data_IF_976847137847
#
_entry.id   IF_976847137847
#
_cell.length_a   1.000
_cell.length_b   1.000
_cell.length_c   1.000
_cell.angle_alpha   90.00
_cell.angle_beta   90.00
_cell.angle_gamma   90.00
#
_symmetry.space_group_name_H-M   'P 1'
#
loop_
_entity.id
_entity.type
_entity.pdbx_description
1 polymer ?
#
# COMPACT_ATOMS: atom_id res chain seq x y z
N UNK A 1 -4.62 18.24 -11.02
CA UNK A 1 -4.55 16.84 -11.43
C UNK A 1 -4.16 15.79 -10.32
N UNK A 2 -5.33 14.70 -10.14
CA UNK A 2 -4.58 13.30 -9.37
C UNK A 2 -3.53 12.86 -9.89
N UNK A 3 -2.64 12.63 -9.37
CA UNK A 3 -1.35 12.10 -10.10
C UNK A 3 -2.01 10.47 -10.46
N UNK A 4 -1.84 10.31 -11.35
CA UNK A 4 -1.79 8.91 -12.17
C UNK A 4 -1.08 7.98 -10.93
N UNK A 5 -1.76 6.70 -10.34
CA UNK A 5 -0.93 5.59 -9.71
C UNK A 5 0.17 5.12 -10.14
N UNK A 6 0.82 5.01 -9.80
CA UNK A 6 2.51 4.75 -10.69
C UNK A 6 2.24 2.75 -11.13
N UNK A 7 1.60 2.52 -10.15
CA UNK A 7 1.83 0.88 -10.09
C UNK A 7 0.20 0.79 -11.03
N UNK A 8 -0.51 1.39 -11.66
CA UNK A 8 -1.95 1.00 -12.41
C UNK A 8 -2.54 -0.05 -11.28
N UNK A 9 -3.64 -0.13 -12.58
CA UNK A 9 -5.11 -0.84 -12.06
C UNK A 9 -4.90 -2.13 -12.66
N UNK A 10 -4.54 -2.90 -13.15
CA UNK A 10 -4.83 -3.47 -14.16
C UNK A 10 -4.75 -4.54 -13.76
N UNK A 11 -5.24 -6.02 -14.14
CA UNK A 11 -5.15 -7.76 -13.57
C UNK A 11 -3.88 -8.33 -12.92
N UNK A 12 -3.19 -7.70 -13.74
CA UNK A 12 -1.46 -8.23 -13.33
C UNK A 12 -0.94 -7.44 -11.76
N UNK A 13 -1.80 -5.95 -11.66
CA UNK A 13 -1.98 -4.81 -10.44
C UNK A 13 -2.44 -5.53 -9.35
N UNK A 14 -3.76 -6.05 -9.52
CA UNK A 14 -4.51 -6.56 -8.81
C UNK A 14 -3.70 -7.88 -8.05
N UNK A 15 -3.87 -8.81 -9.34
CA UNK A 15 -2.79 -9.93 -7.94
C UNK A 15 -1.20 -9.88 -7.94
N UNK A 16 -0.93 -8.91 -7.74
CA UNK A 16 0.16 -8.02 -7.14
C UNK A 16 -0.18 -7.47 -6.24
N UNK A 17 -1.10 -6.63 -5.94
CA UNK A 17 -1.84 -6.68 -4.44
C UNK A 17 -2.36 -7.44 -3.43
N UNK A 18 -3.17 -8.61 -3.99
CA UNK A 18 -3.13 -10.10 -3.49
C UNK A 18 -1.66 -10.23 -2.64
N UNK A 19 -0.67 -10.54 -3.24
CA UNK A 19 0.88 -11.07 -2.90
C UNK A 19 0.79 -9.77 -1.78
N UNK A 20 0.58 -8.33 -1.67
CA UNK A 20 0.92 -7.95 -0.90
C UNK A 20 0.54 -7.52 0.40
N UNK A 21 -0.76 -8.30 0.24
CA UNK A 21 -1.88 -8.16 1.18
C UNK A 21 -1.42 -9.61 2.28
N UNK A 22 -1.11 -10.65 1.71
CA UNK A 22 -0.69 -11.91 1.73
C UNK A 22 0.85 -11.45 2.98
N UNK A 23 1.72 -10.64 2.22
CA UNK A 23 2.95 -10.41 2.89
C UNK A 23 2.81 -9.88 4.20
N UNK A 24 1.83 -8.50 4.05
CA UNK A 24 1.81 -7.71 5.35
C UNK A 24 0.90 -7.62 6.04
N UNK A 25 0.13 -8.76 5.44
CA UNK A 25 -1.17 -9.31 6.42
C UNK A 25 -1.19 -9.04 7.66
N UNK A 26 -0.03 -9.92 8.22
CA UNK A 26 -0.08 -10.12 10.08
C UNK A 26 0.79 -9.18 10.68
N UNK A 27 1.58 -8.37 9.63
CA UNK A 27 1.75 -7.24 10.31
C UNK A 27 0.95 -6.09 10.66
N UNK A 28 -0.07 -5.88 9.65
CA UNK A 28 -0.83 -5.04 9.37
C UNK A 28 -2.07 -5.43 10.79
N UNK A 29 -2.69 -6.75 10.88
CA UNK A 29 -3.14 -6.89 11.86
C UNK A 29 -3.15 -7.02 13.67
N UNK A 30 -1.99 -7.32 14.07
CA UNK A 30 -1.12 -6.53 14.91
C UNK A 30 -1.39 -5.46 15.28
N UNK A 31 -0.97 -4.48 14.59
CA UNK A 31 -1.69 -2.84 14.35
C UNK A 31 -2.68 -2.21 14.83
N UNK A 32 -3.71 -3.19 14.11
CA UNK A 32 -4.95 -2.97 14.41
C UNK A 32 -5.64 -3.29 15.15
N UNK A 33 -5.30 -4.64 15.90
CA UNK A 33 -5.71 -5.06 17.15
C UNK A 33 -4.92 -4.42 18.10
N UNK A 34 -3.68 -3.95 18.34
CA UNK A 34 -3.40 -3.01 19.03
C UNK A 34 -3.76 -1.65 18.87
N UNK A 35 -4.16 -0.58 18.14
CA UNK A 35 -4.95 0.29 17.80
C UNK A 35 -6.00 1.11 18.23
N UNK A 36 -6.82 -0.23 17.60
CA UNK A 36 -8.80 -0.14 17.69
C UNK A 36 -9.01 -1.14 18.73
N UNK A 37 -9.55 -0.89 19.57
CA UNK A 37 -10.42 -1.74 20.21
C UNK A 37 -12.24 -2.45 19.37
N UNK A 38 -12.04 -3.40 19.46
CA UNK A 38 -13.35 -3.92 18.34
C UNK A 38 -14.40 -3.56 19.02
N UNK A 39 -15.30 -3.04 17.78
CA UNK A 39 -16.41 -2.44 17.93
C UNK A 39 -16.73 -1.26 17.28
N UNK A 40 -17.51 -0.36 17.84
CA UNK A 40 -17.51 1.26 16.93
C UNK A 40 -18.98 1.26 15.57
N UNK A 41 -18.89 2.42 15.27
CA UNK A 41 -20.03 2.15 13.89
C UNK A 41 -19.56 1.96 12.54
N UNK A 42 -18.08 3.05 12.13
CA UNK A 42 -17.88 2.70 10.96
C UNK A 42 -16.33 3.15 11.30
N UNK A 43 -15.69 2.18 10.20
CA UNK A 43 -14.43 2.19 10.01
C UNK A 43 -13.81 2.36 8.24
N UNK A 44 -13.46 3.38 7.93
CA UNK A 44 -12.80 3.57 6.57
C UNK A 44 -11.57 3.15 6.19
N UNK A 45 -11.42 2.52 5.27
CA UNK A 45 -10.15 2.07 4.50
C UNK A 45 -10.02 2.76 3.68
N UNK A 46 -8.62 3.61 3.35
CA UNK A 46 -8.41 4.68 2.25
C UNK A 46 -7.80 3.77 1.75
N UNK A 47 -7.63 4.28 0.33
CA UNK A 47 -6.77 3.32 -0.60
C UNK A 47 -6.66 1.83 -0.58
N UNK A 48 -7.83 1.64 -0.67
CA UNK A 48 -8.58 -0.08 -0.61
C UNK A 48 -8.15 -1.31 -1.78
N UNK A 49 -8.00 -0.12 -2.86
CA UNK A 49 -7.65 -1.16 -3.84
C UNK A 49 -8.60 -2.23 -4.31
N UNK A 50 -8.43 -3.44 -4.34
CA UNK A 50 -9.04 -4.76 -4.50
C UNK A 50 -9.74 -5.41 -3.28
N UNK A 51 -9.51 -4.42 -1.75
CA UNK A 51 -10.85 -4.59 -0.78
C UNK A 51 -9.55 -5.66 0.15
N UNK A 52 -8.46 -5.91 -0.07
CA UNK A 52 -7.76 -7.03 0.68
C UNK A 52 -7.82 -6.45 2.33
N UNK A 53 -7.23 -5.20 2.14
CA UNK A 53 -7.13 -4.53 3.66
C UNK A 53 -8.61 -3.98 4.32
N UNK A 54 -9.54 -3.59 3.38
CA UNK A 54 -10.76 -3.56 3.79
C UNK A 54 -11.34 -4.51 4.37
N UNK A 55 -11.28 -6.15 3.96
CA UNK A 55 -11.73 -7.08 4.89
C UNK A 55 -10.71 -7.44 6.25
N UNK A 56 -9.48 -6.89 5.94
CA UNK A 56 -8.96 -6.78 7.14
C UNK A 56 -9.43 -5.90 8.33
N UNK A 57 -9.65 -4.89 8.17
CA UNK A 57 -10.14 -3.86 8.49
C UNK A 57 -12.13 -4.57 9.28
N UNK A 58 -12.31 -4.71 8.46
CA UNK A 58 -14.07 -5.79 8.87
C UNK A 58 -13.46 -6.57 9.59
N UNK A 59 -13.12 -7.39 9.58
CA UNK A 59 -12.38 -8.71 10.23
C UNK A 59 -11.81 -8.28 12.06
N UNK A 60 -10.83 -7.09 11.70
CA UNK A 60 -10.16 -6.96 12.85
C UNK A 60 -11.02 -6.13 13.84
N UNK A 61 -11.05 -5.49 13.57
CA UNK A 61 -12.26 -4.09 13.92
C UNK A 61 -13.50 -4.24 14.53
N UNK A 62 -13.92 -4.70 13.60
CA UNK A 62 -15.40 -5.72 13.59
C UNK A 62 -16.69 -4.15 13.83
N UNK A 63 -16.44 -3.14 13.52
CA UNK A 63 -17.25 -2.02 13.09
C UNK A 63 -18.66 -2.39 12.64
N UNK A 64 -19.64 -2.23 12.76
CA UNK A 64 -21.13 -2.23 12.30
C UNK A 64 -21.10 -2.11 10.86
N UNK A 65 -19.93 -1.31 10.07
CA UNK A 65 -20.10 -0.73 8.84
C UNK A 65 -18.49 -0.56 8.34
N UNK A 66 -18.21 -1.37 7.30
CA UNK A 66 -16.71 -0.99 6.83
C UNK A 66 -16.44 -0.35 5.48
N UNK A 67 -16.14 0.44 4.84
CA UNK A 67 -16.32 0.82 3.75
C UNK A 67 -14.56 1.53 3.09
N UNK A 68 -14.53 0.15 2.47
CA UNK A 68 -13.75 1.07 1.72
C UNK A 68 -13.40 2.05 0.46
N UNK A 69 -12.35 2.61 0.37
CA UNK A 69 -12.32 4.09 -0.54
C UNK A 69 -11.22 4.11 -1.28
N UNK A 70 -11.55 4.23 -3.16
CA UNK A 70 -10.00 4.24 -3.85
C UNK A 70 -10.73 4.77 -4.66
N UNK A 71 -9.17 5.57 -5.36
CA UNK A 71 -9.32 6.58 -6.63
C UNK A 71 -9.54 5.77 -7.70
N UNK A 72 -9.65 4.48 -7.83
CA UNK A 72 -10.13 3.68 -8.83
C UNK A 72 -11.38 2.77 -9.13
N UNK A 73 -11.52 3.47 -10.02
CA UNK A 73 -13.56 2.76 -10.16
C UNK A 73 -13.06 0.96 -10.83
N UNK A 74 -12.44 0.48 -11.08
CA UNK A 74 -12.06 -0.65 -11.40
C UNK A 74 -11.44 -1.49 -10.38
N UNK A 75 -10.61 -1.27 -9.26
CA UNK A 75 -10.17 -1.66 -8.20
C UNK A 75 -11.38 -1.60 -7.19
N UNK A 76 -12.57 -0.58 -7.36
CA UNK A 76 -14.20 -0.25 -6.73
C UNK A 76 -14.53 -1.73 -7.00
N UNK A 77 -14.85 -1.78 -8.41
CA UNK A 77 -15.55 -2.63 -8.83
C UNK A 77 -15.14 -4.15 -8.65
N UNK A 78 -13.58 -4.40 -8.77
CA UNK A 78 -13.19 -5.74 -8.58
C UNK A 78 -13.63 -6.22 -7.12
N UNK A 79 -13.33 -5.08 -6.28
CA UNK A 79 -13.72 -5.51 -4.38
C UNK A 79 -14.94 -5.67 -4.35
N UNK A 80 -16.06 -4.80 -4.69
CA UNK A 80 -17.57 -5.05 -4.58
C UNK A 80 -17.88 -6.35 -5.10
N UNK A 81 -16.96 -7.23 -5.99
CA UNK A 81 -17.26 -8.29 -7.18
C UNK A 81 -16.94 -9.67 -5.86
N UNK A 82 -16.13 -9.07 -5.39
CA UNK A 82 -15.27 -9.99 -4.56
C UNK A 82 -15.34 -10.23 -2.63
N UNK A 83 -16.07 -9.59 -2.61
CA UNK A 83 -16.73 -9.14 -1.25
C UNK A 83 -18.10 -9.16 -1.15
N UNK A 84 -18.73 -10.81 -0.52
CA UNK A 84 -20.62 -10.54 -0.24
C UNK A 84 -20.68 -10.03 0.73
N UNK A 85 -19.93 -9.45 1.61
CA UNK A 85 -20.49 -9.29 3.09
C UNK A 85 -21.32 -7.61 2.88
N UNK A 86 -22.55 -8.04 3.26
CA UNK A 86 -23.27 -6.51 3.50
C UNK A 86 -22.70 -5.75 4.42
N UNK A 87 -22.04 -5.81 5.39
CA UNK A 87 -21.47 -4.76 6.69
C UNK A 87 -20.19 -4.12 6.11
N UNK A 88 -19.75 -4.79 4.56
CA UNK A 88 -18.39 -4.14 3.96
C UNK A 88 -18.86 -3.12 2.92
N UNK A 89 -18.42 -2.01 1.97
CA UNK A 89 -18.84 -1.71 1.37
C UNK A 89 -17.84 -0.68 0.35
N UNK A 90 -17.87 -0.30 -0.97
CA UNK A 90 -16.74 0.24 -1.65
C UNK A 90 -17.28 1.35 -2.47
N UNK A 91 -16.46 2.43 -2.06
CA UNK A 91 -16.79 3.65 -2.91
C UNK A 91 -15.81 4.44 -3.72
N UNK A 92 -15.72 4.52 -5.09
CA UNK A 92 -14.84 5.60 -5.85
C UNK A 92 -14.89 6.95 -5.18
N UNK A 93 -13.93 7.50 -4.71
CA UNK A 93 -13.74 9.12 -4.41
C UNK A 93 -12.01 9.13 -4.43
N UNK A 94 -12.33 10.41 -4.30
CA UNK A 94 -10.53 10.51 -4.09
C UNK A 94 -10.43 10.94 -3.11
N UNK A 95 -9.77 10.45 -1.96
CA UNK A 95 -9.11 10.40 -0.80
C UNK A 95 -8.62 12.34 -0.03
N UNK A 96 -8.00 12.13 -0.89
CA UNK A 96 -7.60 14.00 -0.72
C UNK A 96 -8.93 15.00 -0.57
N UNK A 97 -9.80 14.69 -0.86
CA UNK A 97 -11.22 15.59 -0.83
C UNK A 97 -11.66 15.37 0.22
N UNK A 98 -12.04 15.92 1.15
CA UNK A 98 -13.65 15.90 2.37
C UNK A 98 -14.51 16.76 2.07
N UNK A 99 -16.00 16.18 2.68
CA UNK A 99 -15.53 14.94 3.81
C UNK A 99 -15.35 13.88 3.16
N UNK A 100 -14.75 12.66 3.88
CA UNK A 100 -14.97 11.70 3.49
C UNK A 100 -15.81 10.62 3.20
N UNK A 101 -16.32 10.03 2.33
CA UNK A 101 -17.81 9.36 2.55
C UNK A 101 -17.96 8.44 3.88
N UNK A 102 -19.70 8.78 4.24
CA UNK A 102 -19.77 7.93 5.45
C UNK A 102 -18.84 8.59 7.30
N UNK A 103 -18.17 10.00 6.69
CA UNK A 103 -17.77 10.36 7.97
C UNK A 103 -18.86 11.18 8.80
N UNK A 104 -18.65 11.63 10.01
CA UNK A 104 -17.53 10.73 10.87
C UNK A 104 -16.99 9.61 10.85
N UNK A 105 -15.92 8.96 10.92
CA UNK A 105 -15.17 7.75 11.25
C UNK A 105 -15.05 7.15 12.81
N UNK A 106 -15.35 6.24 13.46
CA UNK A 106 -14.42 5.28 14.35
C UNK A 106 -13.17 5.28 14.29
N UNK A 107 -12.71 4.74 13.08
CA UNK A 107 -11.37 4.29 12.70
C UNK A 107 -11.07 4.58 10.96
N UNK A 108 -10.31 5.57 10.67
CA UNK A 108 -9.74 5.66 9.21
C UNK A 108 -8.69 4.99 9.13
N UNK A 109 -8.03 4.10 8.27
CA UNK A 109 -6.99 3.16 8.06
C UNK A 109 -6.38 3.46 6.76
N UNK A 110 -5.42 3.92 6.52
CA UNK A 110 -4.35 3.84 5.01
C UNK A 110 -3.50 2.74 5.15
N UNK A 111 -2.87 2.01 4.22
CA UNK A 111 -1.91 1.15 4.01
C UNK A 111 -1.20 1.35 2.74
N UNK A 112 0.27 1.75 3.01
CA UNK A 112 1.06 1.74 1.37
C UNK A 112 -0.06 2.52 0.45
N UNK A 113 -0.01 3.84 0.70
CA UNK A 113 -1.01 5.02 0.24
C UNK A 113 -0.22 6.59 0.10
N UNK A 114 0.31 6.41 1.06
CA UNK A 114 0.71 8.14 0.99
C UNK A 114 1.77 8.36 0.34
N UNK A 115 2.57 7.14 -0.16
CA UNK A 115 3.87 7.67 -0.93
C UNK A 115 3.27 8.32 -2.76
N UNK A 116 2.13 8.31 -2.69
CA UNK A 116 1.34 8.35 -4.00
C UNK A 116 0.41 9.29 -3.72
N UNK A 117 0.34 10.56 -2.96
CA UNK A 117 0.03 11.17 -2.27
C UNK A 117 0.24 12.34 -1.72
N UNK A 118 -0.15 13.92 -2.14
CA UNK A 118 0.69 14.99 -1.74
C UNK A 118 0.68 15.46 -0.46
N UNK A 119 1.86 16.08 0.54
CA UNK A 119 1.58 16.20 1.54
C UNK A 119 1.31 14.86 2.81
N UNK A 120 1.61 14.03 2.75
CA UNK A 120 1.34 12.79 3.56
C UNK A 120 0.93 13.37 4.97
N UNK A 121 1.81 13.97 5.22
CA UNK A 121 1.49 14.60 6.92
C UNK A 121 0.45 15.56 7.34
N UNK A 122 -0.01 16.42 6.31
CA UNK A 122 -1.00 17.51 5.96
C UNK A 122 -2.31 16.47 5.79
N UNK A 123 -1.92 15.23 5.37
CA UNK A 123 -3.29 14.43 4.65
C UNK A 123 -3.66 13.70 6.00
N UNK A 124 -2.57 13.15 7.12
CA UNK A 124 -3.23 12.60 7.58
C UNK A 124 -3.94 13.32 9.06
N UNK A 125 -3.17 14.40 9.04
CA UNK A 125 -3.86 15.66 9.97
C UNK A 125 -5.55 16.28 9.38
N UNK A 126 -5.63 16.17 8.25
CA UNK A 126 -7.14 16.31 7.48
C UNK A 126 -7.78 14.99 7.42
N UNK A 127 -7.59 14.01 7.55
CA UNK A 127 -8.17 12.58 7.85
C UNK A 127 -8.50 12.49 9.17
N UNK A 128 -7.50 12.97 10.33
CA UNK A 128 -7.95 13.45 11.61
C UNK A 128 -9.09 14.21 12.17
N UNK A 129 -9.35 15.04 10.95
CA UNK A 129 -10.99 15.92 11.22
C UNK A 129 -12.12 15.26 10.85
N UNK A 130 -12.07 14.22 9.78
CA UNK A 130 -12.86 13.17 9.64
C UNK A 130 -13.41 12.14 11.07
N UNK A 131 -12.65 12.29 12.03
CA UNK A 131 -12.88 11.32 13.18
C UNK A 131 -14.15 11.66 13.88
N UNK A 132 -14.50 10.69 14.71
CA UNK A 132 -15.60 10.84 15.58
C UNK A 132 -14.49 11.36 17.08
N UNK A 133 -15.20 11.86 18.05
CA UNK A 133 -14.38 11.82 19.26
C UNK A 133 -14.13 10.30 19.92
N UNK A 134 -12.43 10.17 20.05
CA UNK A 134 -12.21 8.86 20.54
C UNK A 134 -12.04 8.24 19.58
N UNK A 135 -12.12 8.45 18.38
CA UNK A 135 -11.55 7.77 17.20
C UNK A 135 -10.41 7.58 16.63
N UNK A 136 -9.62 6.76 15.88
CA UNK A 136 -8.37 7.00 15.07
C UNK A 136 -8.04 6.63 13.92
N UNK A 137 -6.92 7.98 13.63
CA UNK A 137 -6.20 7.40 12.56
C UNK A 137 -4.91 6.63 12.49
N UNK A 138 -4.78 5.52 11.60
CA UNK A 138 -3.86 4.24 11.66
C UNK A 138 -3.33 4.23 10.28
N UNK A 139 -2.25 4.34 10.39
CA UNK A 139 -1.27 4.39 9.44
C UNK A 139 -0.17 3.27 8.96
N UNK A 140 0.03 2.52 7.72
CA UNK A 140 1.01 1.31 7.60
C UNK A 140 1.96 1.97 6.44
N UNK A 141 2.94 3.02 6.65
CA UNK A 141 3.71 3.07 5.23
C UNK A 141 4.85 2.11 5.44
N UNK A 142 5.82 2.45 3.96
CA UNK A 142 6.96 2.27 4.07
C UNK A 142 7.78 3.03 4.38
N UNK A 143 9.10 2.73 5.64
CA UNK A 143 10.02 3.70 6.00
C UNK A 143 11.34 2.77 5.03
N UNK A 144 11.73 1.60 4.73
CA UNK A 144 12.75 1.82 4.21
C UNK A 144 12.69 0.22 3.46
N UNK A 145 13.43 -0.32 2.43
CA UNK A 145 13.49 -1.71 2.05
C UNK A 145 14.89 -1.68 1.73
N UNK A 146 15.49 -2.96 2.22
CA UNK A 146 16.70 -3.04 2.22
C UNK A 146 16.74 -4.79 1.36
N UNK A 147 16.66 -4.30 -0.14
CA UNK A 147 17.46 -5.91 -0.76
C UNK A 147 18.73 -5.87 -0.83
N UNK A 148 18.83 -7.35 -0.73
CA UNK A 148 20.44 -7.77 -0.84
C UNK A 148 21.00 -7.50 -2.56
N UNK A 149 22.30 -7.81 -2.51
CA UNK A 149 23.08 -7.39 -3.37
C UNK A 149 22.66 -7.97 -4.79
N UNK A 150 22.22 -7.54 -6.11
CA UNK A 150 21.92 -7.96 -7.61
C UNK A 150 20.52 -8.28 -7.80
N UNK A 151 19.57 -8.62 -8.58
CA UNK A 151 18.49 -8.19 -9.51
C UNK A 151 17.61 -7.41 -8.32
N UNK A 152 17.36 -8.30 -6.99
CA UNK A 152 16.09 -7.31 -6.48
C UNK A 152 16.96 -5.90 -5.74
N UNK A 153 17.94 -5.52 -5.68
CA UNK A 153 18.78 -4.20 -5.31
C UNK A 153 18.48 -3.80 -6.65
N UNK A 154 18.96 -3.93 -7.80
CA UNK A 154 18.97 -3.52 -9.00
C UNK A 154 17.46 -3.23 -9.16
N UNK A 155 16.23 -3.83 -9.10
CA UNK A 155 15.01 -3.22 -9.19
C UNK A 155 14.98 -2.33 -8.17
N UNK A 156 14.68 -2.07 -6.88
CA UNK A 156 14.52 -1.40 -6.61
C UNK A 156 15.52 0.30 -6.59
N UNK A 157 16.37 0.08 -7.03
CA UNK A 157 17.19 1.51 -7.46
C UNK A 157 16.50 1.84 -8.81
N UNK A 158 15.73 1.18 -10.19
CA UNK A 158 14.65 1.02 -11.04
C UNK A 158 13.79 2.25 -10.70
N UNK A 159 13.28 1.21 -9.52
CA UNK A 159 11.74 1.66 -9.01
C UNK A 159 12.26 2.78 -8.29
N UNK A 160 12.93 3.24 -7.56
CA UNK A 160 13.27 4.45 -7.06
C UNK A 160 13.39 5.67 -7.69
N UNK A 161 14.16 5.05 -8.78
CA UNK A 161 14.82 6.53 -9.93
C UNK A 161 12.88 6.90 -10.54
N UNK A 162 12.51 5.91 -11.03
CA UNK A 162 11.21 6.18 -11.40
C UNK A 162 10.56 6.59 -10.40
N UNK A 163 10.26 6.36 -9.53
CA UNK A 163 8.79 7.12 -9.03
C UNK A 163 9.75 8.55 -8.26
N UNK A 164 10.90 8.85 -8.33
CA UNK A 164 11.51 10.53 -8.34
C UNK A 164 11.82 11.26 -9.75
N UNK A 165 11.47 10.51 -10.68
CA UNK A 165 11.34 11.32 -11.91
C UNK A 165 9.94 11.42 -12.00
N UNK A 166 9.15 11.09 -11.09
CA UNK A 166 7.61 11.08 -11.12
C UNK A 166 7.43 12.41 -10.26
N UNK A 167 8.36 12.79 -9.02
CA UNK A 167 8.11 13.96 -8.69
C UNK A 167 7.80 13.54 -7.41
N UNK A 168 7.57 12.16 -7.00
CA UNK A 168 7.28 11.13 -5.47
C UNK A 168 8.09 11.07 -4.80
N UNK A 169 7.91 10.86 -3.86
CA UNK A 169 8.98 9.76 -2.69
C UNK A 169 8.38 8.56 -2.77
N UNK A 170 9.60 7.30 -2.95
CA UNK A 170 9.12 5.72 -3.04
C UNK A 170 8.68 5.38 -1.68
N UNK A 171 9.40 6.09 -0.49
CA UNK A 171 9.05 6.04 0.75
C UNK A 171 8.29 6.80 1.53
N UNK A 172 6.98 6.78 2.10
CA UNK A 172 6.23 7.84 2.13
C UNK A 172 6.74 8.13 4.50
N UNK A 173 7.00 6.93 4.48
CA UNK A 173 7.48 6.65 6.16
C UNK A 173 8.71 7.90 6.55
N UNK A 174 9.51 8.08 6.16
CA UNK A 174 10.47 9.05 6.58
C UNK A 174 9.97 10.71 6.70
N UNK A 175 8.51 10.80 6.06
CA UNK A 175 8.04 11.96 6.06
C UNK A 175 6.97 11.79 7.08
N UNK A 176 6.70 11.13 7.33
CA UNK A 176 5.80 10.49 8.50
C UNK A 176 6.57 10.90 9.65
N UNK A 177 7.77 10.53 9.97
CA UNK A 177 7.93 10.44 11.10
C UNK A 177 8.21 11.54 12.36
N UNK A 178 7.72 12.69 11.83
CA UNK A 178 7.20 14.08 12.92
C UNK A 178 5.88 13.56 13.36
N UNK A 179 5.05 12.72 13.12
CA UNK A 179 3.94 12.44 13.50
C UNK A 179 3.89 11.37 14.39
N UNK A 180 5.25 11.07 14.58
CA UNK A 180 5.84 10.12 15.29
C UNK A 180 5.58 7.95 15.44
N UNK A 181 4.63 7.37 16.12
CA UNK A 181 4.71 5.39 15.25
C UNK A 181 6.11 5.13 16.05
N UNK A 182 5.76 3.77 15.52
CA UNK A 182 7.11 2.85 15.56
C UNK A 182 7.55 1.78 14.20
N UNK A 183 8.78 1.67 14.05
CA UNK A 183 9.13 1.05 12.94
C UNK A 183 9.02 -0.63 13.07
N UNK A 184 8.49 -1.44 12.15
CA UNK A 184 8.27 -2.70 12.43
C UNK A 184 9.18 -3.24 11.12
N UNK A 185 9.63 -4.89 11.26
CA UNK A 185 10.34 -5.03 10.26
C UNK A 185 9.81 -6.17 10.12
N UNK A 186 9.32 -6.77 8.26
CA UNK A 186 8.94 -7.65 7.52
C UNK A 186 10.23 -8.09 6.83
N UNK A 187 10.56 -9.41 7.29
CA UNK A 187 11.71 -10.16 5.86
C UNK A 187 10.32 -10.62 4.92
N UNK A 188 10.66 -10.50 3.81
CA UNK A 188 9.63 -10.90 3.10
C UNK A 188 11.16 -12.19 1.56
N UNK A 189 10.42 -13.27 2.07
CA UNK A 189 11.31 -14.07 1.34
C UNK A 189 12.07 -13.41 -0.27
N UNK A 190 13.20 -14.08 -0.88
CA UNK A 190 13.43 -13.39 -2.12
C UNK A 190 12.57 -13.90 -2.98
N UNK A 191 12.14 -14.72 -2.91
CA UNK A 191 11.55 -16.02 -4.04
C UNK A 191 9.77 -14.70 -4.34
N UNK A 192 9.64 -14.50 -3.43
CA UNK A 192 8.02 -13.70 -2.71
C UNK A 192 8.25 -12.43 -3.26
N UNK A 193 9.30 -11.98 -3.02
CA UNK A 193 9.34 -10.28 -3.59
C UNK A 193 9.95 -10.15 -4.89
N UNK A 194 10.78 -11.25 -5.22
CA UNK A 194 11.01 -11.22 -6.96
C UNK A 194 9.63 -11.84 -7.75
N UNK A 195 8.94 -12.33 -6.95
CA UNK A 195 6.85 -12.08 -7.74
C UNK A 195 6.76 -10.81 -7.72
N UNK A 196 6.83 -10.20 -6.46
CA UNK A 196 6.06 -9.20 -6.81
C UNK A 196 6.26 -7.87 -7.37
N UNK A 197 8.01 -7.91 -7.57
CA UNK A 197 8.65 -7.16 -8.12
C UNK A 197 8.69 -7.53 -9.95
N UNK A 198 8.34 -8.44 -10.49
CA UNK A 198 8.26 -8.86 -11.82
C UNK A 198 7.13 -8.57 -12.35
N UNK A 199 5.83 -8.34 -11.17
CA UNK A 199 4.49 -7.88 -11.56
C UNK A 199 4.54 -6.43 -11.73
N UNK A 200 5.05 -6.08 -10.65
CA UNK A 200 5.61 -4.33 -11.11
C UNK A 200 6.16 -4.25 -11.84
N UNK A 201 7.60 -4.43 -12.20
CA UNK A 201 7.86 -3.61 -13.71
C UNK A 201 7.30 -4.05 -14.65
N UNK A 202 6.49 -5.31 -14.96
CA UNK A 202 6.00 -5.51 -16.06
C UNK A 202 4.81 -3.91 -16.03
N UNK A 203 4.01 -3.51 -15.37
CA UNK A 203 3.12 -2.12 -15.20
C UNK A 203 4.16 -0.93 -15.98
N UNK A 204 5.09 -0.70 -15.25
CA UNK A 204 5.81 0.22 -15.75
C UNK A 204 7.30 0.53 -16.11
N UNK A 205 7.55 -0.56 -16.80
CA UNK A 205 8.40 -0.79 -18.32
C UNK A 205 8.66 0.33 -19.22
N UNK A 206 7.18 0.58 -20.13
CA UNK A 206 7.43 1.30 -21.34
C UNK A 206 7.37 2.95 -20.30
N UNK A 207 7.17 3.42 -19.59
CA UNK A 207 7.57 4.75 -18.85
C UNK A 207 8.79 4.89 -17.82
N UNK A 208 9.37 3.67 -17.61
CA UNK A 208 10.83 3.76 -17.59
C UNK A 208 11.87 3.66 -18.35
N UNK A 209 11.33 3.08 -19.59
CA UNK A 209 11.73 3.55 -21.19
C UNK A 209 11.86 4.73 -21.70
N UNK A 210 10.78 5.58 -21.61
CA UNK A 210 10.07 6.99 -22.01
C UNK A 210 10.92 8.03 -20.86
N UNK A 211 11.19 7.65 -19.90
CA UNK A 211 12.22 8.44 -19.12
C UNK A 211 13.69 7.94 -19.05
N UNK A 212 13.91 7.16 -20.30
CA UNK A 212 15.89 6.97 -20.35
C UNK A 212 16.03 6.42 -19.01
N UNK A 213 15.64 6.00 -17.47
CA UNK A 213 15.94 5.57 -16.90
C UNK A 213 16.47 3.71 -16.95
N UNK A 214 16.66 3.31 -18.03
CA UNK A 214 17.02 1.64 -18.09
C UNK A 214 16.88 1.92 -19.57
N UNK A 215 17.86 1.07 -20.57
CA UNK A 215 17.84 0.32 -21.37
C UNK A 215 16.92 -0.96 -21.76
N UNK A 216 16.56 -1.24 -22.86
CA UNK A 216 15.66 -2.45 -22.97
C UNK A 216 16.13 -3.40 -22.33
N UNK A 217 17.47 -3.68 -22.68
CA UNK A 217 18.39 -5.12 -22.20
C UNK A 217 18.22 -4.78 -20.83
N UNK A 218 18.74 -3.91 -20.33
CA UNK A 218 18.72 -3.89 -18.64
C UNK A 218 17.30 -3.99 -17.71
N UNK A 219 16.51 -3.65 -18.59
CA UNK A 219 14.87 -4.18 -17.98
C UNK A 219 14.91 -5.60 -18.01
N UNK A 220 15.28 -6.07 -19.67
CA UNK A 220 15.23 -7.64 -19.67
C UNK A 220 15.96 -8.12 -18.75
N UNK A 221 17.26 -8.18 -18.62
CA UNK A 221 17.94 -8.65 -17.63
C UNK A 221 17.23 -9.16 -16.50
N UNK A 222 16.52 -7.95 -15.45
CA UNK A 222 15.92 -7.72 -13.93
C UNK A 222 15.02 -8.20 -14.48
N UNK A 223 14.16 -8.59 -15.58
CA UNK A 223 12.99 -8.86 -15.21
C UNK A 223 13.31 -10.98 -15.53
N UNK A 224 14.37 -11.10 -15.90
CA UNK A 224 14.72 -12.40 -16.33
C UNK A 224 15.72 -13.38 -15.12
N UNK A 225 15.91 -12.31 -14.52
CA UNK A 225 16.82 -12.33 -13.25
C UNK A 225 15.47 -12.69 -11.68
N UNK A 226 14.37 -11.32 -12.27
CA UNK A 226 13.25 -11.71 -11.12
C UNK A 226 12.55 -13.15 -11.35
N UNK A 227 12.72 -13.54 -12.87
CA UNK A 227 11.56 -14.81 -13.11
C UNK A 227 12.40 -15.82 -12.43
N UNK A 228 13.52 -15.85 -12.53
CA UNK A 228 15.17 -16.96 -12.11
C UNK A 228 14.88 -17.05 -11.09
N UNK A 229 14.48 -15.80 -9.57
CA UNK A 229 14.29 -16.40 -8.32
C UNK A 229 13.22 -16.62 -8.07
N UNK A 230 12.24 -15.86 -8.42
CA UNK A 230 10.69 -16.13 -8.32
C UNK A 230 10.47 -17.58 -8.60
N UNK A 231 11.13 -18.75 -9.44
CA UNK A 231 10.80 -19.91 -9.54
C UNK A 231 11.77 -20.82 -8.42
N UNK A 232 12.61 -19.92 -7.71
CA UNK A 232 13.27 -20.75 -6.50
C UNK A 232 14.35 -21.24 -6.49
N UNK A 233 15.33 -20.45 -7.77
CA UNK A 233 16.49 -20.89 -7.90
C UNK A 233 17.46 -19.72 -7.59
N UNK A 234 18.03 -19.67 -6.49
CA UNK A 234 19.08 -19.15 -5.59
C UNK A 234 19.19 -19.25 -4.21
N UNK A 235 20.30 -18.67 -4.04
CA UNK A 235 20.22 -18.71 -1.87
C UNK A 235 19.05 -18.15 -1.66
N UNK A 236 18.79 -19.04 -0.48
CA UNK A 236 17.90 -18.32 0.45
C UNK A 236 18.13 -16.83 1.07
N UNK A 237 17.61 -15.97 0.51
CA UNK A 237 17.73 -14.49 1.20
C UNK A 237 16.20 -14.06 1.33
N UNK A 238 16.12 -12.75 2.50
CA UNK A 238 15.15 -12.18 2.37
C UNK A 238 15.53 -10.73 1.46
N UNK A 239 14.43 -9.96 1.59
CA UNK A 239 14.37 -8.30 1.61
C UNK A 239 13.66 -8.09 2.85
N UNK A 240 14.24 -7.08 3.21
CA UNK A 240 14.14 -6.38 4.76
C UNK A 240 13.24 -5.34 4.20
N UNK A 241 11.70 -5.14 4.97
CA UNK A 241 10.97 -4.06 4.77
C UNK A 241 10.96 -3.52 6.22
N UNK A 242 11.02 -2.36 6.31
CA UNK A 242 11.21 -1.17 7.45
C UNK A 242 9.29 -0.74 7.49
N UNK A 243 8.53 -0.91 7.78
CA UNK A 243 7.31 -0.21 8.02
C UNK A 243 7.03 0.87 9.05
N UNK A 244 6.88 1.83 8.99
CA UNK A 244 5.90 2.79 9.77
C UNK A 244 4.82 2.58 10.10
N UNK A 245 4.36 2.30 11.82
CA UNK A 245 3.27 2.08 11.88
C UNK A 245 2.81 3.48 12.92
N UNK A 246 1.75 4.31 12.28
CA UNK A 246 1.33 5.76 13.81
C UNK A 246 0.26 5.57 13.97
N UNK A 247 -0.48 5.58 14.73
CA UNK A 247 -2.21 5.75 15.37
C UNK A 247 -2.26 7.25 15.72
N UNK A 248 -2.86 8.06 15.46
CA UNK A 248 -3.55 9.38 15.39
C UNK A 248 -4.45 9.18 16.04
N UNK A 249 -4.98 9.44 17.13
CA UNK A 249 -6.68 10.08 18.09
C UNK A 249 -6.69 11.42 17.72
N UNK A 250 -8.15 10.86 17.82
CA UNK A 250 -8.79 12.15 17.63
C UNK A 250 -8.76 13.46 18.47
#
# INVERSE_FOLDING_TARGET
MAGRYTFGDSDLAAQRMALVAEVFGASSRALLEHAVPPGGRTALDLGCGPGHSTRLVAEVCRPRRTLGVDGSERYVELARATTPDPAVGFVHHDVTRLPLPEAPADVVYARLLLAHLPDPPGLVERWRSQLRPGGVVVVDEVESIEAPPGVLRDYEDLVVALVAAEGGPMYAGPLLAPLGGECVEVLVDAAVAARMYGMNLATWRDRALGLDLASPDDLDRVAAGLERLAGGHGVRRSVRWVLRQIVVPA
#
